data_IF_320273587442
#
_entry.id   IF_320273587442
#
_cell.length_a   1.000
_cell.length_b   1.000
_cell.length_c   1.000
_cell.angle_alpha   90.00
_cell.angle_beta   90.00
_cell.angle_gamma   90.00
#
_symmetry.space_group_name_H-M   'P 1'
#
loop_
_entity.id
_entity.type
_entity.pdbx_description
1 polymer ?
#
# COMPACT_ATOMS: atom_id res chain seq x y z
N UNK A 1 25.28 29.56 -20.52
CA UNK A 1 24.56 28.37 -21.40
C UNK A 1 24.21 28.10 -20.75
N UNK A 2 22.53 27.89 -20.35
CA UNK A 2 21.84 27.24 -19.54
C UNK A 2 21.59 25.64 -20.15
N UNK A 3 21.90 24.79 -19.07
CA UNK A 3 21.61 23.81 -19.52
C UNK A 3 20.49 23.27 -18.79
N UNK A 4 19.50 22.80 -19.57
CA UNK A 4 18.21 22.32 -19.38
C UNK A 4 18.01 20.91 -18.90
N UNK A 5 17.98 20.85 -17.79
CA UNK A 5 17.52 19.49 -17.39
C UNK A 5 15.73 18.83 -18.02
N UNK A 6 16.19 17.89 -19.55
CA UNK A 6 15.24 17.59 -19.39
C UNK A 6 14.64 15.63 -19.06
N UNK A 7 14.10 16.27 -17.68
CA UNK A 7 13.92 15.18 -17.10
C UNK A 7 12.49 13.98 -17.49
N UNK A 8 13.23 13.20 -18.65
CA UNK A 8 11.91 11.86 -18.90
C UNK A 8 11.45 11.13 -17.63
N UNK A 9 10.22 11.67 -16.89
CA UNK A 9 9.38 10.74 -16.34
C UNK A 9 8.87 9.28 -16.91
N UNK A 10 9.18 8.56 -16.13
CA UNK A 10 8.83 6.93 -15.88
C UNK A 10 7.57 7.16 -15.48
N UNK A 11 6.30 6.59 -16.05
CA UNK A 11 5.28 6.30 -15.24
C UNK A 11 5.40 5.71 -14.85
N UNK A 12 5.41 6.10 -13.37
CA UNK A 12 4.92 5.50 -12.25
C UNK A 12 3.78 5.07 -11.87
N UNK A 13 2.88 3.45 -12.51
CA UNK A 13 1.45 3.13 -12.59
C UNK A 13 0.61 2.71 -11.26
N UNK A 14 1.38 3.74 -10.50
CA UNK A 14 0.59 4.23 -9.16
C UNK A 14 0.04 5.18 -8.86
N UNK A 15 0.67 6.51 -9.36
CA UNK A 15 0.58 7.94 -9.41
C UNK A 15 -0.17 7.87 -10.27
N UNK A 16 -0.23 7.53 -11.51
CA UNK A 16 -0.74 7.27 -12.69
C UNK A 16 -2.35 7.11 -12.51
N UNK A 17 -2.47 5.84 -11.16
CA UNK A 17 -3.39 5.22 -11.37
C UNK A 17 -4.45 6.07 -10.30
N UNK A 18 -3.89 6.99 -9.13
CA UNK A 18 -4.05 7.53 -8.39
C UNK A 18 -5.14 8.95 -9.48
N UNK A 19 -4.53 9.78 -9.93
CA UNK A 19 -4.80 10.65 -10.89
C UNK A 19 -5.60 10.52 -11.77
N UNK A 20 -5.60 9.56 -12.54
CA UNK A 20 -7.08 9.21 -13.43
C UNK A 20 -8.01 8.46 -12.70
N UNK A 21 -7.60 7.88 -11.52
CA UNK A 21 -9.50 7.73 -10.88
C UNK A 21 -9.77 8.72 -10.63
N UNK A 22 -9.30 10.35 -9.95
CA UNK A 22 -9.26 11.13 -9.33
C UNK A 22 -10.29 11.74 -10.83
N UNK A 23 -9.30 12.05 -11.59
CA UNK A 23 -9.99 12.50 -13.14
C UNK A 23 -11.19 12.22 -13.63
N UNK A 24 -11.23 10.53 -13.18
CA UNK A 24 -12.56 9.98 -13.96
C UNK A 24 -13.66 10.52 -12.65
N UNK A 25 -13.66 10.37 -11.33
CA UNK A 25 -14.27 10.94 -10.27
C UNK A 25 -15.05 12.44 -10.34
N UNK A 26 -14.22 13.45 -10.75
CA UNK A 26 -14.67 14.36 -11.26
C UNK A 26 -14.89 15.16 -12.45
N UNK A 27 -15.06 14.15 -13.55
CA UNK A 27 -15.37 14.35 -14.70
C UNK A 27 -16.48 13.69 -15.11
N UNK A 28 -17.22 12.91 -14.19
CA UNK A 28 -18.47 12.22 -14.47
C UNK A 28 -19.70 12.79 -14.28
N UNK A 29 -19.71 14.24 -14.64
CA UNK A 29 -20.81 15.46 -15.18
C UNK A 29 -21.13 14.92 -16.85
N UNK A 30 -21.94 13.87 -16.86
CA UNK A 30 -22.37 13.70 -18.56
C UNK A 30 -22.02 12.44 -19.38
N UNK A 31 -22.87 11.64 -19.56
CA UNK A 31 -22.80 10.55 -20.72
C UNK A 31 -22.23 8.98 -20.32
N UNK A 32 -22.79 7.75 -20.55
CA UNK A 32 -22.62 6.45 -20.47
C UNK A 32 -23.49 5.48 -19.60
N UNK A 33 -24.78 5.64 -20.52
CA UNK A 33 -26.08 4.59 -20.00
C UNK A 33 -25.49 2.88 -19.81
N UNK A 34 -24.31 2.50 -20.12
CA UNK A 34 -24.10 1.06 -19.78
C UNK A 34 -22.95 0.59 -19.14
N UNK A 35 -21.87 1.97 -19.04
CA UNK A 35 -20.97 1.64 -17.31
C UNK A 35 -22.21 1.96 -16.19
N UNK A 36 -22.86 3.11 -16.18
CA UNK A 36 -23.78 3.48 -15.04
C UNK A 36 -24.31 2.67 -14.19
N UNK A 37 -24.73 1.18 -15.16
CA UNK A 37 -25.71 0.38 -14.43
C UNK A 37 -24.44 -0.59 -13.49
N UNK A 38 -23.11 -1.00 -13.96
CA UNK A 38 -22.72 -1.87 -13.16
C UNK A 38 -21.64 -0.86 -11.67
N UNK A 39 -21.53 0.74 -12.51
CA UNK A 39 -21.37 1.71 -11.60
C UNK A 39 -22.28 1.95 -10.01
N UNK A 40 -23.62 1.70 -10.39
CA UNK A 40 -24.28 1.59 -9.72
C UNK A 40 -24.74 0.87 -9.07
N UNK A 41 -24.48 -0.55 -9.63
CA UNK A 41 -24.87 -1.71 -8.80
C UNK A 41 -23.54 -2.31 -7.76
N UNK A 42 -22.45 -1.78 -8.29
CA UNK A 42 -21.60 -1.77 -7.21
C UNK A 42 -20.98 -0.73 -6.24
N UNK A 43 -21.61 0.68 -6.45
CA UNK A 43 -22.04 1.54 -5.62
C UNK A 43 -22.68 1.05 -4.22
N UNK A 44 -24.22 0.71 -5.13
CA UNK A 44 -25.05 0.06 -3.80
C UNK A 44 -24.62 -0.99 -3.08
N UNK A 45 -23.62 -1.89 -3.55
CA UNK A 45 -23.00 -3.16 -2.65
C UNK A 45 -21.99 -2.63 -1.76
N UNK A 46 -21.41 -1.75 -1.91
CA UNK A 46 -20.34 -0.70 -1.44
C UNK A 46 -21.05 -0.19 -0.57
N UNK A 47 -22.30 0.36 -0.05
CA UNK A 47 -23.23 1.12 0.73
C UNK A 47 -23.89 -0.13 1.67
N UNK A 48 -23.92 -1.38 1.08
CA UNK A 48 -24.24 -2.11 1.95
C UNK A 48 -23.54 -2.82 2.73
N UNK A 49 -22.59 -3.06 2.70
CA UNK A 49 -21.18 -3.35 3.26
C UNK A 49 -20.47 -2.50 4.43
N UNK A 50 -20.53 -1.39 4.02
CA UNK A 50 -20.77 -0.03 4.89
C UNK A 50 -21.18 0.39 5.95
N UNK A 51 -22.92 0.00 5.26
CA UNK A 51 -23.87 0.13 6.22
C UNK A 51 -24.02 -1.30 7.26
N UNK A 52 -23.64 -2.78 6.77
CA UNK A 52 -23.32 -3.70 7.40
C UNK A 52 -22.03 -3.47 8.76
N UNK A 53 -21.24 -2.87 7.92
CA UNK A 53 -20.06 -2.61 9.11
C UNK A 53 -20.40 -2.07 9.99
N UNK A 54 -20.73 -0.90 10.03
CA UNK A 54 -20.75 0.10 11.18
C UNK A 54 -22.23 -0.18 12.12
N UNK A 55 -22.78 -0.96 11.59
CA UNK A 55 -24.50 -1.67 12.40
C UNK A 55 -23.12 -3.03 13.19
N UNK A 56 -21.82 -3.26 13.20
CA UNK A 56 -21.52 -4.09 13.90
C UNK A 56 -21.07 -3.86 15.31
N UNK A 57 -21.45 -4.86 16.42
CA UNK A 57 -20.21 -4.54 17.84
C UNK A 57 -18.80 -4.15 17.70
N UNK A 58 -18.08 -3.19 18.13
CA UNK A 58 -17.17 -3.13 18.34
C UNK A 58 -15.85 -4.27 18.47
N UNK A 59 -15.15 -4.75 18.47
CA UNK A 59 -14.37 -5.66 18.69
C UNK A 59 -14.11 -5.42 19.99
N UNK A 60 -13.53 -6.31 21.13
CA UNK A 60 -12.18 -6.60 21.88
C UNK A 60 -11.88 -5.72 21.90
N UNK A 61 -11.67 -4.53 22.99
CA UNK A 61 -9.88 -3.45 22.83
C UNK A 61 -8.75 -4.43 23.00
N UNK A 62 -8.43 -5.59 23.26
CA UNK A 62 -7.53 -6.23 23.08
C UNK A 62 -7.23 -8.02 21.66
N UNK A 63 -8.22 -7.36 21.04
CA UNK A 63 -8.25 -8.17 19.91
C UNK A 63 -7.29 -7.72 18.82
N UNK A 64 -7.41 -8.68 17.70
CA UNK A 64 -6.49 -8.66 16.31
C UNK A 64 -7.47 -8.05 15.64
N UNK A 65 -7.21 -6.42 15.09
CA UNK A 65 -8.44 -6.42 13.90
C UNK A 65 -8.29 -6.40 12.54
N UNK A 66 -6.78 -6.89 12.42
CA UNK A 66 -6.45 -7.92 11.01
C UNK A 66 -6.65 -9.02 10.80
N UNK A 67 -6.89 -9.42 12.17
CA UNK A 67 -7.14 -11.37 12.22
C UNK A 67 -8.75 -10.94 11.71
N UNK A 68 -9.86 -10.07 12.30
CA UNK A 68 -11.26 -10.28 12.26
C UNK A 68 -11.73 -9.89 10.95
N UNK A 69 -10.56 -8.52 10.28
CA UNK A 69 -10.82 -8.80 8.85
C UNK A 69 -10.48 -9.94 7.71
N UNK A 70 -9.41 -10.43 8.14
CA UNK A 70 -9.07 -12.12 7.07
C UNK A 70 -10.56 -12.94 7.83
N UNK A 71 -10.85 -12.70 8.98
CA UNK A 71 -12.03 -13.68 9.24
C UNK A 71 -13.34 -13.28 8.64
N UNK A 72 -13.67 -12.01 8.21
CA UNK A 72 -14.95 -11.06 7.88
C UNK A 72 -14.72 -11.02 6.31
N UNK A 73 -13.33 -11.39 5.11
CA UNK A 73 -12.88 -11.26 4.05
C UNK A 73 -14.10 -11.04 3.15
N UNK A 74 -15.07 -12.37 3.19
CA UNK A 74 -16.02 -13.25 2.17
C UNK A 74 -17.14 -12.06 2.64
N UNK A 75 -17.30 -11.33 3.66
CA UNK A 75 -18.84 -11.35 3.43
C UNK A 75 -18.42 -9.23 3.61
N UNK A 76 -17.01 -8.36 3.61
CA UNK A 76 -16.67 -7.36 3.40
C UNK A 76 -15.95 -7.23 2.04
N UNK A 77 -15.58 -7.99 1.08
CA UNK A 77 -14.61 -8.04 0.00
C UNK A 77 -14.43 -6.73 -0.50
N UNK A 78 -15.47 -5.93 -0.75
CA UNK A 78 -14.44 -4.69 -1.07
C UNK A 78 -13.82 -3.51 -0.08
N UNK A 79 -14.16 -4.10 1.13
CA UNK A 79 -14.09 -2.93 2.17
C UNK A 79 -13.01 -3.71 2.94
N UNK A 80 -12.55 -5.16 2.41
CA UNK A 80 -11.00 -5.75 3.16
C UNK A 80 -10.39 -5.19 2.36
N UNK A 81 -10.43 -5.00 0.95
CA UNK A 81 -9.32 -4.69 0.51
C UNK A 81 -8.77 -3.14 0.59
N UNK A 82 -9.71 -2.43 1.19
CA UNK A 82 -9.19 -0.80 1.40
C UNK A 82 -8.39 -1.08 3.37
N UNK A 83 -9.40 -2.14 4.04
CA UNK A 83 -8.42 -2.77 5.27
C UNK A 83 -7.58 -3.24 5.26
N UNK A 84 -7.15 -4.10 3.95
CA UNK A 84 -6.12 -4.27 4.65
C UNK A 84 -4.96 -3.37 3.97
N UNK A 85 -4.95 -2.94 3.03
CA UNK A 85 -4.03 -1.09 2.87
C UNK A 85 -4.17 -0.45 3.84
N UNK A 86 -5.28 -0.02 4.59
CA UNK A 86 -4.87 1.10 6.18
C UNK A 86 -4.18 0.28 7.08
N UNK A 87 -4.57 -1.29 7.83
CA UNK A 87 -3.88 -1.83 8.67
C UNK A 87 -2.96 -2.35 8.32
N UNK A 88 -1.73 -2.43 7.16
CA UNK A 88 -0.67 -3.00 7.05
C UNK A 88 0.21 -1.72 6.78
N UNK A 89 -0.37 -0.31 6.97
CA UNK A 89 0.73 0.67 7.17
C UNK A 89 1.64 1.04 8.89
N UNK A 90 2.59 0.99 8.95
CA UNK A 90 3.03 1.50 10.32
C UNK A 90 2.70 2.56 10.78
N UNK A 91 2.49 2.58 11.88
CA UNK A 91 2.24 3.70 12.75
C UNK A 91 2.63 5.37 12.37
N UNK A 92 4.33 4.81 12.13
CA UNK A 92 5.15 6.00 12.33
C UNK A 92 6.35 5.20 11.13
N UNK A 93 7.05 6.24 11.54
CA UNK A 93 8.68 6.33 10.82
C UNK A 93 9.82 5.66 11.43
N UNK A 94 9.52 4.84 12.72
CA UNK A 94 10.38 4.05 13.31
C UNK A 94 10.80 3.32 12.54
N UNK A 95 10.13 2.05 12.27
CA UNK A 95 10.32 0.68 11.18
C UNK A 95 11.42 1.65 9.94
N UNK A 96 11.39 2.35 9.43
CA UNK A 96 12.18 3.01 8.29
C UNK A 96 12.83 3.80 8.62
N UNK A 97 13.54 4.31 10.04
CA UNK A 97 14.67 4.84 10.92
C UNK A 97 15.57 3.46 11.44
N UNK A 98 14.93 2.23 11.70
CA UNK A 98 15.70 1.10 12.05
C UNK A 98 16.32 0.80 10.69
N UNK A 99 15.98 0.55 9.96
CA UNK A 99 16.42 0.05 7.93
C UNK A 99 17.53 0.90 8.29
N UNK A 100 17.17 1.97 8.24
CA UNK A 100 18.49 3.23 7.80
C UNK A 100 19.21 2.82 8.62
N UNK A 101 19.17 2.68 10.23
CA UNK A 101 20.16 2.70 10.58
C UNK A 101 21.17 1.53 10.77
N UNK A 102 20.23 0.29 10.14
CA UNK A 102 20.93 -0.65 9.66
C UNK A 102 21.52 -0.43 8.66
N UNK A 103 21.48 -0.08 7.42
CA UNK A 103 22.16 0.30 6.70
C UNK A 103 23.50 0.71 6.54
N UNK A 104 23.72 1.86 7.62
CA UNK A 104 25.05 2.36 8.35
C UNK A 104 25.80 1.28 8.21
N UNK A 105 25.92 -0.18 8.82
CA UNK A 105 26.70 -1.15 8.84
C UNK A 105 26.51 -1.70 7.65
N UNK A 106 25.94 -1.65 6.24
CA UNK A 106 26.06 -2.40 5.18
C UNK A 106 27.40 -0.93 4.62
N UNK A 107 26.56 0.00 4.65
CA UNK A 107 27.86 0.82 3.77
C UNK A 107 29.05 1.48 4.54
N UNK A 108 29.35 0.58 5.23
CA UNK A 108 30.80 0.73 6.08
C UNK A 108 31.83 1.17 5.14
N UNK A 109 32.63 2.13 5.53
CA UNK A 109 33.95 2.90 4.78
C UNK A 109 34.89 1.50 4.25
N UNK A 110 34.75 0.95 4.69
CA UNK A 110 35.74 -0.46 4.58
C UNK A 110 35.35 -1.63 3.40
N UNK A 111 33.80 -0.96 3.08
CA UNK A 111 33.05 -1.46 1.78
C UNK A 111 32.93 -0.74 0.79
N UNK A 112 33.95 0.45 0.57
CA UNK A 112 34.08 1.63 -0.45
C UNK A 112 33.29 0.89 -2.15
N UNK A 113 33.99 -0.24 -2.60
CA UNK A 113 33.39 -1.12 -3.36
C UNK A 113 31.93 -1.31 -3.77
N UNK A 114 30.88 -1.35 -2.86
CA UNK A 114 29.82 -1.76 -2.82
C UNK A 114 28.91 -0.42 -3.58
N UNK A 115 28.18 -1.18 -4.63
CA UNK A 115 27.33 -0.36 -5.09
C UNK A 115 25.82 -0.06 -4.57
N UNK A 116 25.14 0.77 -5.31
CA UNK A 116 24.18 1.32 -4.19
C UNK A 116 23.21 0.11 -4.42
N UNK A 117 22.89 -0.81 -5.83
CA UNK A 117 22.02 -1.90 -6.20
C UNK A 117 22.20 -2.70 -4.91
N UNK A 118 23.61 -3.28 -4.85
CA UNK A 118 24.63 -4.70 -3.87
C UNK A 118 23.90 -4.47 -2.21
N UNK A 119 24.09 -2.88 -2.30
CA UNK A 119 23.52 -2.58 -0.72
C UNK A 119 21.89 -2.87 -0.47
N UNK A 120 21.48 -2.09 -1.00
CA UNK A 120 19.98 -2.38 -1.28
C UNK A 120 19.44 -3.74 -1.21
N UNK A 121 19.97 -4.92 -2.03
CA UNK A 121 19.80 -6.19 -2.41
C UNK A 121 20.05 -6.62 -0.47
N UNK A 122 21.45 -6.67 -0.29
CA UNK A 122 22.28 -7.17 1.21
C UNK A 122 20.94 -6.54 2.45
N UNK A 123 20.43 -5.34 2.15
CA UNK A 123 19.57 -4.42 3.21
C UNK A 123 18.30 -5.62 3.38
N UNK A 124 17.94 -5.96 2.33
CA UNK A 124 16.76 -6.48 1.51
C UNK A 124 16.68 -8.10 2.39
N UNK A 125 17.72 -8.47 2.40
CA UNK A 125 18.65 -9.75 2.47
C UNK A 125 18.17 -9.83 3.77
N UNK A 126 19.16 -9.15 4.83
CA UNK A 126 19.62 -9.06 6.03
C UNK A 126 17.99 -9.04 7.20
N UNK A 127 17.52 -8.01 6.42
CA UNK A 127 16.06 -7.70 7.09
C UNK A 127 14.91 -8.75 7.20
N UNK A 128 14.75 -9.63 5.81
CA UNK A 128 13.88 -10.83 5.60
C UNK A 128 14.31 -11.53 5.21
N UNK A 129 15.43 -12.25 6.07
CA UNK A 129 15.87 -13.68 6.33
C UNK A 129 15.57 -14.10 7.59
N UNK A 130 15.33 -13.57 8.55
CA UNK A 130 14.67 -13.87 9.84
C UNK A 130 13.50 -13.96 9.89
N UNK A 131 12.75 -13.05 8.74
CA UNK A 131 11.37 -13.30 8.69
C UNK A 131 10.93 -14.71 8.26
N UNK A 132 11.66 -15.22 7.33
CA UNK A 132 11.77 -16.46 6.40
C UNK A 132 11.72 -18.11 7.52
N UNK A 133 12.45 -17.25 8.34
CA UNK A 133 12.99 -18.83 9.29
C UNK A 133 14.12 -19.83 8.71
N UNK A 134 14.58 -18.60 7.95
CA UNK A 134 16.01 -19.89 7.13
C UNK A 134 17.23 -19.51 8.34
N UNK A 135 17.08 -20.66 8.15
CA UNK A 135 18.12 -21.71 9.18
C UNK A 135 19.72 -22.16 7.98
N UNK A 136 20.76 -21.69 8.62
CA UNK A 136 22.38 -21.44 7.92
C UNK A 136 22.81 -23.34 7.58
#
# INVERSE_FOLDING_TARGET
MLIQETTAETPNTSRDMFWQTYEHFAGEGTSGNSQRKREHQSVNTLDKEINAYTNLPVIARFDNPVQWWNDNKLRFAKLFSLAAIYLSAPAGSVASEQVFSEAGNIYDARRSRLTPDRAEALLFVHHNLPKLNFKY
#
